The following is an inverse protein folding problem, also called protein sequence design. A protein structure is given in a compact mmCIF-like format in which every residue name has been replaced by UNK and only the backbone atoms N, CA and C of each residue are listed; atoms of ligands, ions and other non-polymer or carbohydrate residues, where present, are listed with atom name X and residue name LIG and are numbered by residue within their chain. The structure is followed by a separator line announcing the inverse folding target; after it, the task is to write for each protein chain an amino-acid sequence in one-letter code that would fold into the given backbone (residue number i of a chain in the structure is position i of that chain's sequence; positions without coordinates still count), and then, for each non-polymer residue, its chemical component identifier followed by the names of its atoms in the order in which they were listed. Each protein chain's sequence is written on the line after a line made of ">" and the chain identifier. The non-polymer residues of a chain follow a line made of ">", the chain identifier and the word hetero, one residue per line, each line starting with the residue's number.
data_IF_895757969942
#
_entry.id   IF_895757969942
#
_cell.length_a   1.000
_cell.length_b   1.000
_cell.length_c   1.000
_cell.angle_alpha   90.00
_cell.angle_beta   90.00
_cell.angle_gamma   90.00
#
_symmetry.space_group_name_H-M   'P 1'
#
loop_
_entity.id
_entity.type
_entity.pdbx_description
1 polymer ?
#
# COMPACT_ATOMS: atom_id res chain seq x y z
N UNK A 1 -7.38 12.34 -4.29
CA UNK A 1 -5.87 12.82 -3.42
C UNK A 1 -6.00 12.74 -2.03
N UNK A 2 -7.28 13.76 -1.30
CA UNK A 2 -7.58 14.35 -0.60
C UNK A 2 -7.60 12.75 0.56
N UNK A 3 -8.03 11.91 0.49
CA UNK A 3 -8.30 10.48 1.06
C UNK A 3 -6.92 9.77 1.56
N UNK A 4 -6.28 9.82 0.47
CA UNK A 4 -5.03 9.31 0.78
C UNK A 4 -3.80 10.72 1.49
N UNK A 5 -4.11 12.20 1.93
CA UNK A 5 -3.33 13.00 2.29
C UNK A 5 -3.91 12.21 3.54
N UNK A 6 -5.04 12.36 4.08
CA UNK A 6 -5.48 11.85 5.26
C UNK A 6 -5.31 10.92 5.79
N UNK A 7 -5.24 9.97 5.08
CA UNK A 7 -4.79 8.26 5.05
C UNK A 7 -3.09 8.23 5.74
N UNK A 8 -2.22 9.31 4.99
CA UNK A 8 -0.84 9.55 5.01
C UNK A 8 -0.55 10.06 6.39
N UNK A 9 -1.97 11.27 6.64
CA UNK A 9 -1.49 11.80 8.16
C UNK A 9 -2.08 10.78 9.11
N UNK A 10 -2.81 10.15 8.78
CA UNK A 10 -2.72 9.17 9.91
C UNK A 10 -1.67 8.28 10.42
N UNK A 11 -1.10 7.35 9.10
CA UNK A 11 -0.47 6.05 9.41
C UNK A 11 0.99 6.61 9.23
N UNK A 12 1.25 7.98 8.34
CA UNK A 12 2.55 8.03 8.17
C UNK A 12 3.39 7.54 7.05
N UNK A 13 2.56 6.32 6.76
CA UNK A 13 3.68 5.82 5.84
C UNK A 13 4.37 6.55 4.44
N UNK A 14 5.12 6.43 3.77
CA UNK A 14 5.68 7.13 2.53
C UNK A 14 4.90 6.69 1.49
N UNK A 15 3.80 7.62 1.17
CA UNK A 15 2.90 6.93 -0.33
C UNK A 15 4.17 7.72 -1.35
N UNK A 16 3.94 6.88 -2.48
CA UNK A 16 3.86 7.24 -4.16
C UNK A 16 2.82 6.85 -5.00
N UNK A 17 2.46 7.83 -5.75
CA UNK A 17 0.80 7.50 -5.86
C UNK A 17 1.61 8.23 -7.69
N UNK A 18 1.25 6.96 -8.38
CA UNK A 18 2.06 7.59 -10.42
C UNK A 18 0.52 7.70 -10.75
N UNK A 19 0.50 8.63 -12.08
CA UNK A 19 -0.54 9.12 -12.69
C UNK A 19 0.25 8.46 -13.87
N UNK A 20 -0.98 8.36 -14.57
CA UNK A 20 -0.72 7.98 -16.12
C UNK A 20 -1.06 9.29 -17.12
N UNK A 21 0.01 9.65 -17.71
CA UNK A 21 0.19 11.17 -18.32
C UNK A 21 0.65 10.92 -19.65
N UNK A 22 0.41 9.75 -19.80
CA UNK A 22 0.77 9.53 -21.72
C UNK A 22 0.47 10.72 -22.49
N UNK A 23 -1.03 11.15 -22.44
CA UNK A 23 -1.36 11.81 -23.55
C UNK A 23 -1.44 13.97 -22.63
N UNK A 24 -0.70 13.52 -21.46
CA UNK A 24 -0.45 15.56 -21.09
C UNK A 24 0.45 16.27 -22.11
N UNK A 25 0.16 17.21 -21.76
CA UNK A 25 1.54 18.61 -22.72
C UNK A 25 2.76 18.52 -21.66
N UNK A 26 3.69 17.91 -22.24
CA UNK A 26 5.02 18.28 -21.58
C UNK A 26 5.64 18.62 -20.69
N UNK A 27 5.14 19.72 -20.25
CA UNK A 27 5.51 20.28 -18.97
C UNK A 27 5.11 19.87 -17.06
N UNK A 28 4.47 18.96 -17.39
CA UNK A 28 3.78 17.94 -15.87
C UNK A 28 4.89 17.12 -15.84
N UNK A 29 6.23 17.08 -15.96
CA UNK A 29 7.22 15.93 -15.66
C UNK A 29 7.54 16.30 -13.92
N UNK A 30 7.17 17.35 -13.70
CA UNK A 30 7.37 17.07 -12.41
C UNK A 30 7.36 16.29 -10.83
N UNK A 31 7.89 15.55 -9.99
CA UNK A 31 7.67 15.37 -8.96
C UNK A 31 7.11 16.50 -8.07
N UNK A 32 5.71 16.18 -7.69
CA UNK A 32 5.01 16.64 -6.71
C UNK A 32 5.13 16.06 -5.47
N UNK A 33 5.19 17.02 -4.40
CA UNK A 33 4.54 16.08 -3.11
C UNK A 33 3.54 17.49 -2.13
N UNK A 34 2.33 16.74 -2.63
CA UNK A 34 0.94 17.09 -1.90
C UNK A 34 0.62 16.40 -0.87
N UNK A 35 0.31 16.85 0.13
CA UNK A 35 0.06 15.90 1.86
C UNK A 35 0.64 15.10 2.15
N UNK A 36 1.79 15.44 1.68
CA UNK A 36 2.94 14.20 2.18
C UNK A 36 3.06 12.82 1.37
N UNK A 37 2.38 12.74 0.20
CA UNK A 37 2.06 12.01 -0.66
C UNK A 37 3.29 12.58 -1.76
N UNK A 38 4.18 11.51 -2.10
CA UNK A 38 5.05 11.73 -3.32
C UNK A 38 3.92 11.32 -4.78
N UNK A 39 3.74 12.34 -5.52
CA UNK A 39 3.04 12.31 -6.95
C UNK A 39 3.85 12.30 -8.34
N UNK A 40 4.22 10.83 -8.65
CA UNK A 40 4.59 10.46 -9.81
C UNK A 40 3.77 10.95 -11.67
N UNK A 41 4.19 11.52 -11.87
CA UNK A 41 3.28 11.21 -13.63
C UNK A 41 4.54 10.23 -14.58
N UNK A 42 3.83 9.71 -15.49
CA UNK A 42 4.47 9.17 -16.51
C UNK A 42 4.70 9.79 -17.22
N UNK A 43 5.98 9.08 -18.36
CA UNK A 43 6.43 10.44 -19.64
C UNK A 43 5.62 10.01 -20.56
N UNK A 44 5.77 10.79 -21.52
CA UNK A 44 5.51 10.78 -22.96
C UNK A 44 6.07 9.47 -23.79
N UNK A 45 5.29 8.55 -24.30
CA UNK A 45 5.55 7.04 -24.59
C UNK A 45 5.98 6.11 -23.69
N UNK A 46 5.77 6.56 -22.06
CA UNK A 46 6.22 5.22 -20.78
C UNK A 46 4.67 5.32 -19.93
N UNK A 47 3.81 4.11 -19.95
CA UNK A 47 2.77 3.83 -19.51
C UNK A 47 3.17 4.13 -17.77
N UNK A 48 1.82 4.02 -16.72
CA UNK A 48 2.44 4.14 -15.41
C UNK A 48 2.66 2.53 -14.75
N UNK A 49 2.02 2.06 -15.43
CA UNK A 49 2.50 0.29 -14.93
C UNK A 49 4.21 0.19 -15.32
N UNK A 50 4.37 0.96 -15.90
CA UNK A 50 6.24 0.54 -16.43
C UNK A 50 6.98 1.42 -15.38
N UNK A 51 6.44 2.56 -14.93
CA UNK A 51 7.12 3.19 -13.85
C UNK A 51 6.91 2.37 -12.53
N UNK A 52 5.91 1.24 -12.65
CA UNK A 52 5.82 0.80 -11.13
C UNK A 52 6.81 -0.55 -11.00
N UNK A 53 6.40 -0.77 -12.54
CA UNK A 53 7.78 -1.89 -12.32
C UNK A 53 8.78 -1.73 -12.14
N UNK A 54 9.35 -0.48 -13.09
CA UNK A 54 10.49 0.03 -12.54
C UNK A 54 10.85 0.30 -10.93
N UNK A 55 10.10 0.19 -10.36
CA UNK A 55 9.81 0.88 -8.96
C UNK A 55 9.94 -0.15 -8.23
N UNK A 56 9.12 -1.25 -8.25
CA UNK A 56 9.55 -2.78 -7.83
C UNK A 56 10.53 -3.11 -7.92
N UNK A 57 10.92 -2.76 -9.18
CA UNK A 57 12.53 -3.49 -9.16
C UNK A 57 13.63 -2.96 -8.74
N UNK A 58 13.25 -1.68 -8.10
CA UNK A 58 14.56 -1.09 -7.68
C UNK A 58 14.15 -1.47 -5.78
N UNK A 59 13.23 -1.53 -5.08
CA UNK A 59 12.70 -1.58 -4.01
C UNK A 59 12.62 -3.02 -3.15
N UNK A 60 11.92 -4.00 -4.41
CA UNK A 60 11.75 -4.97 -4.23
C UNK A 60 10.77 -5.95 -2.79
N UNK A 61 11.44 -6.59 -2.18
CA UNK A 61 11.12 -6.91 -0.68
C UNK A 61 10.64 -5.52 0.33
N UNK A 62 10.82 -4.12 -0.36
CA UNK A 62 10.38 -3.23 0.91
C UNK A 62 9.30 -2.53 -0.05
N UNK A 63 8.85 -2.58 -1.40
CA UNK A 63 7.93 -2.27 -1.82
C UNK A 63 6.50 -2.84 -1.16
N UNK A 64 5.58 -1.91 -1.09
CA UNK A 64 4.06 -2.37 -1.06
C UNK A 64 3.45 -2.17 -2.72
N UNK A 65 2.67 -2.55 -2.95
CA UNK A 65 1.80 -2.43 -4.37
C UNK A 65 0.76 -2.36 -4.14
N UNK A 66 -0.26 -1.56 -4.22
CA UNK A 66 -1.68 -1.20 -4.80
C UNK A 66 -1.86 -1.37 -5.93
N UNK A 67 -3.07 -2.21 -6.41
CA UNK A 67 -3.17 -2.18 -8.02
C UNK A 67 -3.99 -3.28 -8.21
N UNK A 68 -4.92 -3.00 -9.21
CA UNK A 68 -6.21 -3.53 -9.26
C UNK A 68 -5.48 -4.75 -10.69
N UNK A 69 -4.85 -4.60 -11.92
CA UNK A 69 -4.46 -5.35 -12.70
C UNK A 69 -3.71 -6.37 -12.01
N UNK A 70 -3.65 -7.53 -12.37
CA UNK A 70 -2.98 -8.90 -12.51
C UNK A 70 -2.22 -8.93 -13.10
N UNK A 71 -1.46 -7.95 -14.43
CA UNK A 71 -0.26 -8.06 -14.86
C UNK A 71 0.89 -7.15 -13.71
N UNK A 72 0.78 -6.42 -13.37
CA UNK A 72 1.22 -5.68 -12.67
C UNK A 72 1.77 -6.32 -11.14
N UNK A 73 0.63 -6.60 -10.58
CA UNK A 73 0.87 -7.54 -9.45
C UNK A 73 1.47 -8.84 -9.63
N UNK A 74 1.61 -9.40 -10.29
CA UNK A 74 2.13 -10.70 -10.79
C UNK A 74 3.77 -9.77 -10.92
N UNK A 75 4.08 -9.46 -11.67
CA UNK A 75 5.49 -8.52 -12.01
C UNK A 75 6.34 -8.00 -10.25
N UNK A 76 4.96 -7.64 -9.22
CA UNK A 76 5.63 -7.22 -8.73
C UNK A 76 5.87 -8.20 -7.59
N UNK A 77 5.13 -9.26 -7.37
CA UNK A 77 5.37 -10.62 -6.59
C UNK A 77 6.69 -11.12 -6.65
N UNK A 78 7.06 -11.68 -8.40
CA UNK A 78 8.03 -12.17 -9.01
C UNK A 78 9.40 -11.25 -8.44
N UNK A 79 9.29 -10.12 -7.98
CA UNK A 79 10.33 -9.14 -7.28
C UNK A 79 10.12 -9.34 -6.24
N UNK A 80 9.52 -10.08 -5.93
CA UNK A 80 9.52 -10.26 -3.90
C UNK A 80 8.45 -8.93 -3.14
N UNK A 81 7.89 -7.98 -4.25
CA UNK A 81 7.07 -7.25 -3.43
C UNK A 81 5.79 -7.32 -2.91
N UNK A 82 5.08 -6.71 -2.14
CA UNK A 82 4.42 -7.35 -1.39
C UNK A 82 2.66 -6.44 -1.88
N UNK A 83 1.97 -7.67 -3.30
CA UNK A 83 1.18 -6.68 -3.19
C UNK A 83 -0.48 -6.60 -2.74
N UNK A 84 -1.19 -5.47 -2.42
CA UNK A 84 -2.80 -5.20 -2.33
C UNK A 84 -3.41 -5.20 -2.86
N UNK A 85 -4.58 -5.74 -3.43
CA UNK A 85 -5.73 -5.11 -4.00
C UNK A 85 -6.40 -3.77 -3.99
N UNK A 86 -7.08 -2.78 -4.87
CA UNK A 86 -7.26 -1.47 -4.55
C UNK A 86 -8.36 -1.78 -3.72
N UNK A 87 -9.38 -2.73 -3.56
CA UNK A 87 -10.44 -3.10 -2.99
C UNK A 87 -9.82 -3.03 -1.30
N UNK A 88 -9.26 -3.91 -1.25
CA UNK A 88 -8.39 -4.31 0.62
C UNK A 88 -8.12 -3.06 0.88
N UNK A 89 -7.22 -2.25 -0.22
CA UNK A 89 -6.54 -1.01 0.71
C UNK A 89 -7.48 0.18 0.59
N UNK A 90 -8.48 0.35 0.07
CA UNK A 90 -9.92 0.87 -0.02
C UNK A 90 -10.77 1.10 1.39
N UNK A 91 -10.55 -0.28 1.45
CA UNK A 91 -11.45 -0.88 3.03
C UNK A 91 -10.29 -0.61 4.16
N UNK A 92 -8.98 -0.63 4.32
CA UNK A 92 -8.39 -0.21 5.31
C UNK A 92 -8.25 1.24 5.59
N UNK A 93 -7.96 1.91 4.15
CA UNK A 93 -8.57 3.04 4.50
C UNK A 93 -9.77 4.27 5.01
N UNK A 94 -10.55 3.17 4.50
CA UNK A 94 -11.86 3.46 5.56
C UNK A 94 -12.15 3.05 7.20
N UNK A 95 -11.57 1.79 7.08
CA UNK A 95 -10.81 1.65 8.80
C UNK A 95 -10.47 2.87 9.35
N UNK A 96 -9.19 3.35 8.54
CA UNK A 96 -8.49 3.80 9.20
C UNK A 96 -9.06 5.52 9.51
N UNK A 97 -9.98 5.79 8.84
CA UNK A 97 -10.62 6.83 8.89
C UNK A 97 -11.43 6.68 10.24
N UNK A 98 -12.26 5.59 10.21
CA UNK A 98 -13.30 5.25 11.23
C UNK A 98 -12.64 5.15 12.84
N UNK A 99 -11.75 4.21 12.77
CA UNK A 99 -10.37 4.02 13.85
C UNK A 99 -10.42 5.61 14.55
N UNK A 100 -9.71 6.56 14.21
CA UNK A 100 -9.53 7.86 14.26
C UNK A 100 -11.05 8.45 15.17
N UNK A 101 -11.90 8.78 14.28
CA UNK A 101 -12.86 9.11 14.86
C UNK A 101 -13.71 8.70 15.76
N UNK A 102 -13.49 7.06 15.97
CA UNK A 102 -13.53 6.05 17.15
C UNK A 102 -12.64 6.57 18.41
N UNK A 103 -11.33 6.97 18.19
CA UNK A 103 -10.03 7.51 19.06
C UNK A 103 -11.13 8.54 19.24
N UNK A 104 -11.29 9.28 19.08
CA UNK A 104 -11.81 10.84 19.30
C UNK A 104 -12.82 11.19 20.18
N UNK A 105 -13.88 9.77 19.73
CA UNK A 105 -14.97 9.37 20.88
C UNK A 105 -14.93 8.60 21.83
N UNK A 106 -13.96 7.58 21.84
CA UNK A 106 -13.87 6.57 23.15
C UNK A 106 -12.28 6.51 23.32
N UNK A 107 -11.82 7.55 24.21
CA UNK A 107 -10.81 6.96 24.95
C UNK A 107 -10.68 5.70 25.82
N UNK A 108 -11.14 4.89 25.34
CA UNK A 108 -11.24 3.67 26.20
C UNK A 108 -11.92 2.40 24.71
N UNK A 109 -11.07 1.67 24.62
CA UNK A 109 -11.46 0.47 23.68
C UNK A 109 -11.07 0.22 22.05
N UNK A 110 -10.21 -0.62 21.43
CA UNK A 110 -10.28 -1.12 20.85
C UNK A 110 -8.63 -1.44 20.66
N UNK A 111 -8.06 -2.19 21.67
CA UNK A 111 -6.94 -3.44 21.59
C UNK A 111 -7.77 -4.96 21.45
N UNK A 112 -7.83 -5.01 20.63
CA UNK A 112 -8.94 -6.44 20.43
C UNK A 112 -7.41 -7.40 20.92
N UNK A 113 -7.28 -7.24 22.16
CA UNK A 113 -6.53 -8.54 23.06
C UNK A 113 -6.34 -9.55 22.46
N UNK A 114 -5.18 -9.51 22.15
CA UNK A 114 -4.60 -10.68 21.36
C UNK A 114 -4.57 -11.84 22.61
N UNK A 115 -5.70 -13.07 22.55
CA UNK A 115 -6.05 -14.01 23.40
C UNK A 115 -5.20 -15.00 22.83
N UNK A 116 -4.09 -15.45 23.72
CA UNK A 116 -2.94 -16.31 24.15
C UNK A 116 -3.43 -17.74 23.41
N UNK A 117 -3.41 -18.23 22.65
CA UNK A 117 -3.59 -19.50 22.44
C UNK A 117 -2.83 -20.34 22.18
N UNK A 118 -2.80 -21.47 23.43
CA UNK A 118 -1.63 -22.56 23.50
C UNK A 118 -1.20 -23.13 21.83
N UNK A 119 -2.14 -23.40 21.20
CA UNK A 119 -2.49 -24.45 20.17
C UNK A 119 -1.53 -23.65 18.96
N UNK A 120 0.10 -24.40 19.09
CA UNK A 120 1.09 -23.49 17.99
C UNK A 120 0.37 -24.03 16.88
N UNK A 121 0.23 -23.34 15.69
CA UNK A 121 -0.18 -24.06 13.97
C UNK A 121 1.06 -24.58 14.15
N UNK A 122 0.73 -25.92 13.76
CA UNK A 122 2.10 -27.06 13.05
C UNK A 122 1.97 -26.41 11.95
N UNK A 123 3.70 -27.52 11.49
CA UNK A 123 4.35 -27.06 9.75
C UNK A 123 3.53 -26.73 8.54
N UNK A 124 2.49 -27.70 8.43
CA UNK A 124 1.65 -27.81 7.86
C UNK A 124 0.52 -26.49 7.19
N UNK A 125 0.15 -26.03 8.62
CA UNK A 125 -0.51 -24.64 8.88
C UNK A 125 -0.46 -23.67 8.93
N UNK A 126 1.58 -23.64 8.69
CA UNK A 126 1.59 -22.79 9.23
C UNK A 126 2.00 -21.57 7.29
N UNK A 127 1.80 -20.59 7.72
CA UNK A 127 1.95 -19.73 6.36
C UNK A 127 3.33 -19.46 6.18
N UNK A 128 3.60 -19.54 4.53
CA UNK A 128 5.35 -19.20 4.18
C UNK A 128 5.76 -18.43 4.67
N UNK A 129 7.30 -18.23 5.24
CA UNK A 129 7.93 -16.57 5.60
C UNK A 129 7.75 -15.56 4.27
N UNK A 130 7.82 -15.84 3.34
CA UNK A 130 7.10 -14.99 2.40
C UNK A 130 5.69 -14.14 2.64
N UNK A 131 4.97 -15.30 2.79
CA UNK A 131 3.50 -14.64 3.21
C UNK A 131 3.27 -14.02 4.52
N UNK A 132 4.39 -14.82 5.41
CA UNK A 132 4.11 -13.78 7.30
C UNK A 132 4.60 -12.41 6.77
N UNK A 133 5.79 -12.27 5.88
CA UNK A 133 6.17 -10.76 5.61
C UNK A 133 5.33 -10.07 5.59
N UNK A 134 4.44 -10.70 4.19
CA UNK A 134 3.84 -10.33 3.70
C UNK A 134 2.55 -9.70 4.47
N UNK A 135 1.85 -10.33 5.59
CA UNK A 135 0.81 -10.80 6.23
C UNK A 135 0.97 -9.21 7.25
N UNK A 136 2.36 -9.27 7.86
CA UNK A 136 2.96 -8.13 8.93
C UNK A 136 3.04 -6.92 7.78
N UNK A 137 3.21 -6.52 6.81
CA UNK A 137 3.08 -5.33 5.90
C UNK A 137 1.84 -4.44 6.02
N UNK A 138 0.83 -5.72 5.51
CA UNK A 138 -0.67 -5.25 5.50
C UNK A 138 -1.19 -5.44 6.89
N UNK A 139 -0.58 -5.86 7.79
CA UNK A 139 -1.30 -5.40 9.34
C UNK A 139 -0.91 -4.03 9.69
N UNK A 140 0.26 -3.49 8.82
CA UNK A 140 0.62 -2.53 9.38
C UNK A 140 -0.12 -1.14 9.14
N UNK A 141 -1.01 -1.62 7.66
CA UNK A 141 -1.83 -0.65 6.89
C UNK A 141 -3.02 -0.03 7.57
#
# INVERSE_FOLDING_TARGET
>A
IERLIEYNRLKRHPITLVFDATHAPGLLHRKERVGGIDIRFSRLGQTADALIKNMVDRQREQALVVTADQDIARVAELKGATVVSCLDFGERISRAEMMEERFFDSEESMEEGWTPTTRKKGPAKRPSKKDRKALLKIKKL
#
